data_IF_503180633342
#
_entry.id   IF_503180633342
#
_cell.length_a   1.000
_cell.length_b   1.000
_cell.length_c   1.000
_cell.angle_alpha   90.00
_cell.angle_beta   90.00
_cell.angle_gamma   90.00
#
_symmetry.space_group_name_H-M   'P 1'
#
loop_
_entity.id
_entity.type
_entity.pdbx_description
1 polymer ?
#
# COMPACT_ATOMS: atom_id res chain seq x y z
N UNK A 1 -1.28 7.97 11.85
CA UNK A 1 -0.08 6.86 11.85
C UNK A 1 -0.66 5.38 12.92
N UNK A 2 -0.16 4.51 12.30
CA UNK A 2 -0.25 2.94 12.44
C UNK A 2 0.44 2.59 13.82
N UNK A 3 -0.45 1.59 14.46
CA UNK A 3 -0.16 1.64 15.68
C UNK A 3 0.73 -0.09 15.54
N UNK A 4 1.92 0.22 15.89
CA UNK A 4 2.63 -1.74 15.44
C UNK A 4 2.49 -2.34 16.77
N UNK A 5 2.27 -1.93 17.72
CA UNK A 5 2.31 -3.29 18.50
C UNK A 5 0.73 -3.78 18.33
N UNK A 6 0.12 -3.00 18.04
CA UNK A 6 -1.62 -3.56 17.67
C UNK A 6 -1.51 -4.32 16.36
N UNK A 7 -0.62 -4.55 15.34
CA UNK A 7 -0.27 -4.98 14.09
C UNK A 7 -0.07 -6.04 14.33
N UNK A 8 1.23 -6.04 15.04
CA UNK A 8 2.29 -6.76 15.34
C UNK A 8 1.34 -8.56 16.34
N UNK A 9 0.44 -8.05 17.29
CA UNK A 9 -0.16 -8.82 17.83
C UNK A 9 -1.35 -9.32 17.29
N UNK A 10 -1.25 -9.15 16.04
CA UNK A 10 -3.12 -9.64 15.71
C UNK A 10 -2.27 -10.05 13.50
N UNK A 11 -1.23 -10.11 13.58
CA UNK A 11 -0.44 -10.50 12.10
C UNK A 11 -0.55 -11.84 11.88
N UNK A 12 -1.28 -12.94 12.80
CA UNK A 12 -1.50 -14.29 12.83
C UNK A 12 -2.77 -14.14 12.38
N UNK A 13 -3.70 -13.20 12.13
CA UNK A 13 -5.11 -12.97 11.17
C UNK A 13 -4.81 -12.57 9.36
N UNK A 14 -3.74 -12.26 9.47
CA UNK A 14 -3.52 -12.05 7.75
C UNK A 14 -3.35 -13.03 7.15
N UNK A 15 -3.74 -13.32 6.02
CA UNK A 15 -4.11 -14.59 5.12
C UNK A 15 -2.61 -15.25 5.43
N UNK A 16 -2.13 -16.55 4.46
CA UNK A 16 -1.33 -17.43 4.70
C UNK A 16 0.01 -16.44 3.63
N UNK A 17 -0.76 -16.44 2.00
CA UNK A 17 -0.55 -15.45 1.28
C UNK A 17 -0.73 -13.72 0.85
N UNK A 18 -0.04 -13.06 1.66
CA UNK A 18 -0.41 -11.47 1.45
C UNK A 18 1.39 -11.01 0.80
N UNK A 19 1.11 -9.88 0.60
CA UNK A 19 2.33 -8.74 0.46
C UNK A 19 2.20 -7.84 1.20
N UNK A 20 3.29 -7.26 1.75
CA UNK A 20 3.19 -5.73 2.76
C UNK A 20 4.15 -4.96 2.19
N UNK A 21 3.70 -3.90 1.82
CA UNK A 21 4.34 -3.04 1.13
C UNK A 21 4.43 -1.89 2.20
N UNK A 22 5.88 -1.36 2.44
CA UNK A 22 6.04 -0.17 3.31
C UNK A 22 6.59 1.06 2.15
N UNK A 23 6.08 2.32 1.77
CA UNK A 23 6.27 3.77 1.56
C UNK A 23 6.79 4.48 2.15
N UNK A 24 8.65 4.21 1.75
CA UNK A 24 9.75 4.86 3.21
C UNK A 24 9.35 6.47 2.75
N UNK A 25 9.16 6.95 3.71
CA UNK A 25 9.15 9.07 3.62
C UNK A 25 7.71 9.06 3.39
N UNK A 26 6.48 8.44 3.29
CA UNK A 26 5.33 8.27 3.15
C UNK A 26 4.15 8.85 4.74
N UNK A 27 3.51 9.50 4.12
CA UNK A 27 2.49 9.85 5.60
C UNK A 27 1.19 9.43 5.45
N UNK A 28 0.45 9.19 6.44
CA UNK A 28 -0.94 8.84 6.28
C UNK A 28 -2.19 9.66 5.57
N UNK A 29 -1.92 10.90 6.06
CA UNK A 29 -2.17 12.58 5.45
C UNK A 29 -2.34 12.62 4.03
N UNK A 30 -1.11 12.07 3.41
CA UNK A 30 -1.01 12.13 1.75
C UNK A 30 -1.76 11.49 1.20
N UNK A 31 -2.38 10.16 1.32
CA UNK A 31 -3.67 9.63 0.74
C UNK A 31 -5.05 10.71 0.63
N UNK A 32 -5.49 11.43 1.40
CA UNK A 32 -6.56 11.80 1.62
C UNK A 32 -6.23 13.54 0.86
N UNK A 33 -7.47 13.60 0.21
CA UNK A 33 -7.45 15.29 0.06
C UNK A 33 -8.45 16.44 1.46
N UNK A 34 -7.88 15.93 2.58
CA UNK A 34 -8.27 16.44 3.60
C UNK A 34 -7.31 17.49 4.61
N UNK A 35 -5.91 17.23 3.49
CA UNK A 35 -5.17 18.20 4.12
C UNK A 35 -4.02 17.70 5.74
N UNK A 36 -2.96 18.33 5.92
CA UNK A 36 -2.44 17.66 7.16
C UNK A 36 -3.31 17.64 8.41
N UNK A 37 -2.84 16.52 8.82
CA UNK A 37 -3.19 16.17 10.35
C UNK A 37 -2.90 16.23 11.39
N UNK A 38 -3.34 16.49 12.83
CA UNK A 38 -2.57 16.24 13.71
C UNK A 38 -2.12 14.67 14.07
N UNK A 39 -1.14 14.46 14.05
CA UNK A 39 -0.04 13.10 14.08
C UNK A 39 -0.13 12.69 12.37
N UNK A 40 0.15 13.26 11.77
CA UNK A 40 0.38 12.73 10.46
C UNK A 40 2.11 11.93 10.12
N UNK A 41 2.90 13.23 10.99
CA UNK A 41 4.17 13.45 10.77
C UNK A 41 4.48 14.48 9.77
N UNK A 42 5.92 14.61 9.35
CA UNK A 42 6.18 15.54 8.10
C UNK A 42 6.77 14.46 7.28
N UNK A 43 5.96 14.18 5.86
CA UNK A 43 6.74 13.11 4.87
C UNK A 43 7.94 13.43 4.15
N UNK A 44 8.51 12.69 4.10
CA UNK A 44 9.65 13.33 2.93
C UNK A 44 9.83 13.07 1.54
N UNK A 45 8.47 12.28 1.12
CA UNK A 45 8.11 12.58 -0.25
C UNK A 45 7.02 13.16 -0.42
N UNK A 46 6.76 13.32 -1.94
CA UNK A 46 5.43 14.20 -2.05
C UNK A 46 4.56 13.21 -1.99
N UNK A 47 3.16 13.92 -2.13
CA UNK A 47 1.72 13.54 -2.19
C UNK A 47 1.83 12.73 -3.86
N UNK A 48 2.28 13.47 -4.56
CA UNK A 48 2.16 12.76 -5.87
C UNK A 48 3.16 11.35 -6.10
N UNK A 49 4.13 11.06 -5.96
CA UNK A 49 5.24 10.50 -5.32
C UNK A 49 4.55 9.00 -4.28
N UNK A 50 4.26 9.15 -3.59
CA UNK A 50 3.28 8.06 -2.72
C UNK A 50 2.00 7.38 -3.04
N UNK A 51 1.48 8.52 -4.02
CA UNK A 51 0.47 8.00 -4.89
C UNK A 51 0.80 7.05 -5.90
N UNK A 52 2.20 7.37 -6.61
CA UNK A 52 2.25 6.82 -8.09
C UNK A 52 3.03 5.61 -7.45
N UNK A 53 4.24 5.45 -6.44
CA UNK A 53 4.45 4.19 -5.90
C UNK A 53 3.08 3.41 -5.46
N UNK A 54 2.04 3.58 -4.85
CA UNK A 54 1.04 2.86 -4.63
C UNK A 54 0.08 2.43 -5.65
N UNK A 55 0.30 3.16 -6.46
CA UNK A 55 -0.10 2.49 -7.84
C UNK A 55 0.30 1.53 -8.66
N UNK A 56 1.39 1.86 -8.59
CA UNK A 56 2.71 0.62 -9.03
C UNK A 56 2.44 -0.51 -8.06
N UNK A 57 2.75 -0.15 -6.97
CA UNK A 57 2.32 -1.60 -6.28
C UNK A 57 1.01 -2.20 -6.61
N UNK A 58 -0.27 -1.68 -6.39
CA UNK A 58 -1.42 -2.17 -7.08
C UNK A 58 -1.95 -2.45 -8.22
N UNK A 59 -1.38 -2.54 -9.31
CA UNK A 59 -1.03 -2.65 -10.58
C UNK A 59 0.08 -3.80 -11.24
N UNK A 60 0.47 -3.69 -10.01
CA UNK A 60 2.05 -5.25 -9.98
C UNK A 60 1.07 -6.71 -9.50
N UNK A 61 0.49 -6.26 -8.30
CA UNK A 61 -0.69 -7.05 -7.45
C UNK A 61 -1.46 -7.65 -8.33
N UNK A 62 -2.11 -6.46 -9.05
CA UNK A 62 -3.51 -7.04 -9.81
C UNK A 62 -3.16 -7.76 -11.26
N UNK A 63 -1.67 -7.54 -11.86
CA UNK A 63 -1.46 -8.29 -12.92
C UNK A 63 -0.71 -9.25 -12.54
N UNK A 64 -0.05 -9.88 -11.07
CA UNK A 64 -0.05 -11.07 -11.18
C UNK A 64 -0.87 -12.17 -11.05
N UNK A 65 -2.15 -11.53 -10.21
CA UNK A 65 -3.50 -12.62 -9.82
C UNK A 65 -3.83 -12.42 -11.12
N UNK A 66 -4.14 -11.65 -12.15
CA UNK A 66 -4.75 -11.75 -13.62
C UNK A 66 -3.62 -12.04 -14.57
N UNK A 67 -3.65 -13.77 -15.00
CA UNK A 67 -2.13 -13.90 -15.70
C UNK A 67 -3.19 -13.25 -17.28
N UNK A 68 -2.45 -11.91 -17.34
CA UNK A 68 -2.94 -11.09 -18.68
C UNK A 68 -1.80 -11.80 -19.87
N UNK A 69 -0.98 -12.43 -18.97
CA UNK A 69 0.14 -13.06 -19.84
C UNK A 69 -0.21 -14.60 -20.62
N UNK A 70 -0.82 -15.06 -19.88
CA UNK A 70 -1.86 -16.61 -20.62
C UNK A 70 -2.63 -16.20 -22.10
N UNK A 71 -1.97 -16.81 -22.90
CA UNK A 71 -1.94 -16.88 -24.65
C UNK A 71 -3.36 -17.88 -24.35
N UNK A 72 -3.30 -18.17 -23.79
CA UNK A 72 -4.67 -19.84 -23.83
C UNK A 72 -5.83 -19.22 -23.75
N UNK A 73 -6.39 -18.12 -22.66
CA UNK A 73 -7.53 -17.44 -23.06
C UNK A 73 -8.71 -18.03 -22.35
N UNK A 74 -8.55 -18.65 -20.97
CA UNK A 74 -9.33 -19.12 -20.18
C UNK A 74 -9.79 -18.38 -18.94
N UNK A 75 -10.97 -17.55 -18.84
CA UNK A 75 -11.64 -17.73 -17.47
C UNK A 75 -12.25 -19.54 -16.92
#
# INVERSE_FOLDING_TARGET
MLNRESYEKNRSHLPEYFTEKILEGGCHGQFGSYGVQKGDGTPTITQQEQVEETVEDILAFVQEDCDITDPSGRM
#
